data_IF_913578856807
#
_entry.id   IF_913578856807
#
_cell.length_a   1.000
_cell.length_b   1.000
_cell.length_c   1.000
_cell.angle_alpha   90.00
_cell.angle_beta   90.00
_cell.angle_gamma   90.00
#
_symmetry.space_group_name_H-M   'P 1'
#
loop_
_entity.id
_entity.type
_entity.pdbx_description
1 polymer ?
#
# COMPACT_ATOMS: atom_id res chain seq x y z
N UNK A 1 -14.89 16.78 6.41
CA UNK A 1 -15.21 16.78 7.79
C UNK A 1 -14.10 15.79 8.23
N UNK A 2 -13.03 15.90 8.83
CA UNK A 2 -12.15 14.25 9.28
C UNK A 2 -12.92 13.46 9.80
N UNK A 3 -12.19 12.56 10.49
CA UNK A 3 -12.43 11.51 11.73
C UNK A 3 -13.06 12.04 12.73
N UNK A 4 -12.87 13.30 13.17
CA UNK A 4 -12.69 13.54 14.46
C UNK A 4 -14.08 14.56 14.31
N UNK A 5 -14.86 15.47 13.39
CA UNK A 5 -15.59 16.13 13.19
C UNK A 5 -15.40 17.35 13.58
N UNK A 6 -14.60 17.47 13.33
CA UNK A 6 -13.90 18.98 13.95
C UNK A 6 -13.06 19.30 15.27
N UNK A 7 -13.09 18.15 15.90
CA UNK A 7 -12.77 17.99 17.04
C UNK A 7 -10.86 18.36 16.96
N UNK A 8 -10.34 17.77 15.93
CA UNK A 8 -8.85 17.85 16.03
C UNK A 8 -8.91 18.78 14.61
N UNK A 9 -8.50 20.14 14.64
CA UNK A 9 -8.28 20.65 13.47
C UNK A 9 -6.87 19.80 12.69
N UNK A 10 -7.10 19.31 11.00
CA UNK A 10 -6.08 19.07 10.09
C UNK A 10 -4.53 19.01 10.60
N UNK A 11 -4.39 20.31 10.50
CA UNK A 11 -2.89 20.93 10.83
C UNK A 11 -2.87 20.70 12.00
N UNK A 12 -3.46 20.47 13.02
CA UNK A 12 -3.37 19.79 14.33
C UNK A 12 -2.43 18.63 14.48
N UNK A 13 -3.48 17.60 13.67
CA UNK A 13 -3.59 16.18 13.58
C UNK A 13 -1.99 15.93 12.80
N UNK A 14 -1.64 16.37 11.99
CA UNK A 14 -0.31 16.64 10.98
C UNK A 14 0.88 16.81 11.68
N UNK A 15 0.56 18.10 12.78
CA UNK A 15 1.63 18.38 13.16
C UNK A 15 1.52 17.61 14.73
N UNK A 16 1.44 16.92 14.80
CA UNK A 16 1.42 15.88 16.35
C UNK A 16 2.30 14.39 16.05
N UNK A 17 1.73 13.99 14.75
CA UNK A 17 2.03 13.03 13.55
C UNK A 17 3.46 13.50 13.48
N UNK A 18 3.92 14.49 12.70
CA UNK A 18 5.29 14.63 12.34
C UNK A 18 5.79 15.59 13.54
N UNK A 19 5.55 15.85 14.54
CA UNK A 19 6.74 16.02 15.71
C UNK A 19 6.74 14.62 16.15
N UNK A 20 5.82 13.83 16.74
CA UNK A 20 6.26 12.32 17.15
C UNK A 20 7.21 11.45 16.26
N UNK A 21 6.97 11.54 14.91
CA UNK A 21 7.97 11.14 13.85
C UNK A 21 9.38 11.50 14.08
N UNK A 22 9.73 12.96 14.07
CA UNK A 22 10.56 13.32 14.39
C UNK A 22 11.22 12.88 15.60
N UNK A 23 10.87 13.24 16.80
CA UNK A 23 11.22 12.92 17.99
C UNK A 23 11.57 11.12 18.03
N UNK A 24 10.66 10.38 17.83
CA UNK A 24 11.18 9.16 17.53
C UNK A 24 11.98 8.55 16.77
N UNK A 25 12.18 9.21 15.84
CA UNK A 25 13.57 8.82 14.23
C UNK A 25 14.43 9.19 14.85
N UNK A 26 14.94 10.40 15.87
CA UNK A 26 15.79 11.03 16.16
C UNK A 26 16.25 10.49 16.98
N UNK A 27 15.52 9.89 18.01
CA UNK A 27 15.60 8.61 19.14
C UNK A 27 16.60 7.65 18.87
N UNK A 28 15.85 6.86 17.88
CA UNK A 28 16.11 5.46 17.86
C UNK A 28 17.01 4.97 16.66
N UNK A 29 17.42 5.97 16.29
CA UNK A 29 18.05 6.04 14.66
C UNK A 29 18.30 4.72 13.99
N UNK A 30 18.73 4.68 12.74
CA UNK A 30 18.52 3.40 11.29
C UNK A 30 18.18 2.52 12.58
N UNK A 31 18.45 1.66 13.05
CA UNK A 31 18.59 0.58 13.80
C UNK A 31 17.00 0.39 14.23
N UNK A 32 16.57 1.43 14.91
CA UNK A 32 15.51 1.41 15.62
C UNK A 32 14.63 1.74 14.22
N UNK A 33 14.62 2.36 13.53
CA UNK A 33 13.66 2.07 11.72
C UNK A 33 13.26 1.14 11.25
N UNK A 34 14.61 0.43 11.75
CA UNK A 34 14.50 -0.86 10.68
C UNK A 34 13.28 -1.79 11.60
N UNK A 35 13.65 -1.96 12.89
CA UNK A 35 13.11 -2.53 13.53
C UNK A 35 11.40 -2.28 13.54
N UNK A 36 11.10 -1.17 13.58
CA UNK A 36 9.38 -0.15 13.72
C UNK A 36 9.02 -0.80 12.17
N UNK A 37 9.61 0.10 11.06
CA UNK A 37 9.16 -0.60 9.98
C UNK A 37 9.00 -1.77 9.62
N UNK A 38 10.10 -3.01 10.14
CA UNK A 38 9.42 -4.48 10.29
C UNK A 38 8.28 -5.34 10.83
N UNK A 39 7.93 -4.14 12.20
CA UNK A 39 6.64 -4.42 12.79
C UNK A 39 5.79 -4.11 12.19
N UNK A 40 5.64 -2.74 12.03
CA UNK A 40 4.74 -2.33 10.92
C UNK A 40 4.26 -2.91 10.00
N UNK A 41 4.88 -3.04 9.01
CA UNK A 41 4.87 -3.84 7.80
C UNK A 41 4.74 -5.30 7.97
N UNK A 42 4.48 -5.97 8.86
CA UNK A 42 4.01 -7.21 9.48
C UNK A 42 2.17 -7.17 9.83
N UNK A 43 2.67 -6.14 10.58
CA UNK A 43 1.02 -5.85 10.87
C UNK A 43 0.17 -5.53 10.22
N UNK A 44 0.45 -4.66 8.93
CA UNK A 44 -0.33 -4.09 7.80
C UNK A 44 -0.25 -5.38 7.15
N UNK A 45 0.81 -5.94 6.77
CA UNK A 45 0.49 -7.03 5.94
C UNK A 45 -0.27 -8.25 6.89
N UNK A 46 -0.50 -8.32 7.82
CA UNK A 46 -1.73 -9.21 8.43
C UNK A 46 -2.90 -8.84 8.66
N UNK A 47 -2.74 -7.26 8.75
CA UNK A 47 -4.56 -7.23 8.79
C UNK A 47 -5.31 -6.71 7.78
N UNK A 48 -4.61 -7.01 6.35
CA UNK A 48 -4.62 -6.70 4.62
C UNK A 48 -5.14 -8.10 4.41
N UNK A 49 -4.47 -9.32 5.09
CA UNK A 49 -5.39 -10.58 4.81
C UNK A 49 -6.20 -10.83 5.75
N UNK A 50 -6.29 -10.55 6.78
CA UNK A 50 -7.52 -10.85 7.69
C UNK A 50 -8.47 -9.83 6.96
N UNK A 51 -8.85 -8.55 6.55
CA UNK A 51 -9.71 -7.97 5.98
C UNK A 51 -9.93 -8.45 4.44
N UNK A 52 -9.24 -8.82 3.63
CA UNK A 52 -9.47 -9.47 2.81
C UNK A 52 -10.06 -10.75 2.38
N UNK A 53 -9.62 -11.62 3.81
CA UNK A 53 -10.95 -12.90 4.23
C UNK A 53 -12.41 -12.90 4.64
N UNK A 54 -12.33 -11.56 5.38
CA UNK A 54 -13.61 -11.40 6.13
C UNK A 54 -14.37 -10.81 5.00
N UNK A 55 -13.82 -9.60 4.40
CA UNK A 55 -14.66 -9.05 2.83
C UNK A 55 -15.53 -9.97 2.16
N UNK A 56 -14.29 -10.95 1.68
CA UNK A 56 -14.62 -12.03 0.80
C UNK A 56 -15.91 -12.74 1.23
N UNK A 57 -15.66 -13.32 2.38
CA UNK A 57 -16.55 -14.05 3.15
C UNK A 57 -18.10 -13.41 3.27
N UNK A 58 -18.06 -12.12 3.72
CA UNK A 58 -19.18 -11.40 3.53
C UNK A 58 -20.20 -11.14 2.64
N UNK A 59 -19.18 -10.99 1.53
CA UNK A 59 -19.59 -11.22 0.38
C UNK A 59 -20.40 -12.79 -0.96
N UNK A 60 -19.66 -13.50 0.04
CA UNK A 60 -20.17 -15.00 -0.43
C UNK A 60 -19.33 -15.54 -1.49
N UNK A 61 -17.54 -15.19 -1.06
CA UNK A 61 -17.08 -15.78 -1.82
C UNK A 61 -15.92 -15.02 -2.90
N UNK A 62 -15.13 -15.12 -3.67
CA UNK A 62 -14.34 -14.58 -4.49
C UNK A 62 -15.29 -14.41 -6.00
N UNK A 63 -15.93 -15.51 -5.89
CA UNK A 63 -16.73 -15.39 -7.51
C UNK A 63 -17.61 -14.53 -6.67
N UNK A 64 -18.66 -14.49 -5.97
CA UNK A 64 -19.62 -14.04 -5.75
C UNK A 64 -19.27 -12.16 -5.87
N UNK A 65 -17.68 -11.60 -5.04
CA UNK A 65 -17.27 -10.31 -5.20
C UNK A 65 -16.89 -9.92 -6.35
N UNK A 66 -16.53 -10.98 -7.07
CA UNK A 66 -16.17 -10.15 -8.98
C UNK A 66 -16.90 -10.12 -9.25
N UNK A 67 -17.75 -10.82 -9.38
CA UNK A 67 -19.48 -10.76 -10.16
C UNK A 67 -20.07 -9.59 -10.10
N UNK A 68 -20.20 -9.46 -8.33
CA UNK A 68 -20.72 -8.11 -8.19
C UNK A 68 -19.87 -6.62 -9.02
N UNK A 69 -19.04 -6.99 -9.00
CA UNK A 69 -17.67 -5.42 -9.12
C UNK A 69 -17.74 -5.41 -10.41
N UNK A 70 -18.21 -6.47 -11.15
CA UNK A 70 -18.29 -6.39 -13.19
C UNK A 70 -19.76 -6.55 -13.26
N UNK A 71 -20.69 -6.87 -12.46
CA UNK A 71 -21.95 -6.19 -12.46
C UNK A 71 -21.84 -4.45 -12.29
N UNK A 72 -21.73 -4.18 -11.82
CA UNK A 72 -21.59 -2.53 -11.06
C UNK A 72 -20.41 -2.12 -12.24
N UNK A 73 -19.18 -2.74 -12.33
CA UNK A 73 -17.79 -1.83 -13.44
C UNK A 73 -17.51 -2.87 -14.17
N UNK A 74 -18.32 -3.43 -15.55
CA UNK A 74 -17.80 -4.21 -16.79
C UNK A 74 -16.43 -4.02 -17.01
N UNK A 75 -16.23 -2.42 -17.23
CA UNK A 75 -14.75 -2.19 -17.10
C UNK A 75 -13.68 -2.71 -16.69
N UNK A 76 -13.76 -3.31 -15.31
CA UNK A 76 -12.48 -3.87 -14.52
C UNK A 76 -12.17 -5.31 -15.07
N UNK A 77 -13.07 -5.77 -15.95
CA UNK A 77 -13.02 -7.54 -16.60
C UNK A 77 -12.02 -7.24 -17.72
N UNK A 78 -11.50 -6.19 -18.13
CA UNK A 78 -10.99 -5.87 -19.05
C UNK A 78 -9.32 -5.81 -18.97
N UNK A 79 -8.33 -6.28 -19.95
CA UNK A 79 -6.90 -5.85 -19.28
C UNK A 79 -6.81 -4.58 -20.24
N UNK A 80 -6.12 -3.80 -19.67
CA UNK A 80 -5.65 -2.46 -20.37
C UNK A 80 -7.18 -1.65 -21.71
N UNK A 81 -6.38 -0.35 -21.88
CA UNK A 81 -7.39 0.28 -22.83
C UNK A 81 -7.83 1.76 -22.16
N UNK A 82 -8.52 2.47 -22.91
CA UNK A 82 -8.31 3.89 -22.27
C UNK A 82 -7.06 4.70 -22.47
N UNK A 83 -6.31 5.20 -21.44
CA UNK A 83 -5.62 5.14 -21.08
C UNK A 83 -3.91 4.93 -20.56
N UNK A 84 -4.38 3.50 -20.66
CA UNK A 84 -3.14 2.17 -20.15
C UNK A 84 -3.26 1.85 -21.51
N UNK A 85 -2.49 2.17 -22.36
CA UNK A 85 -1.63 2.14 -23.56
C UNK A 85 -0.39 1.43 -23.57
N UNK A 86 0.29 0.56 -23.86
CA UNK A 86 1.56 -0.17 -23.84
C UNK A 86 2.58 1.20 -23.73
N UNK A 87 2.71 1.90 -24.56
CA UNK A 87 3.50 3.20 -24.39
C UNK A 87 3.29 4.16 -22.89
N UNK A 88 1.73 4.25 -22.54
CA UNK A 88 1.68 4.58 -20.92
C UNK A 88 2.46 3.26 -19.64
N UNK A 89 2.02 2.53 -20.10
CA UNK A 89 2.29 1.26 -19.02
C UNK A 89 4.09 1.30 -19.25
N UNK A 90 5.14 1.51 -20.10
CA UNK A 90 6.43 1.41 -20.21
C UNK A 90 6.80 2.40 -20.09
N UNK A 91 6.53 3.88 -20.20
CA UNK A 91 6.93 5.26 -19.89
C UNK A 91 6.57 4.98 -18.10
N UNK A 92 5.79 4.57 -17.77
CA UNK A 92 5.17 4.84 -16.46
C UNK A 92 6.34 3.72 -15.56
N UNK A 93 6.77 2.61 -15.95
CA UNK A 93 7.75 1.68 -15.25
C UNK A 93 8.80 2.07 -15.49
N UNK A 94 9.25 2.87 -16.98
CA UNK A 94 10.62 3.44 -16.62
C UNK A 94 11.14 4.70 -15.44
N UNK A 95 10.08 5.44 -15.62
CA UNK A 95 9.37 6.73 -14.60
C UNK A 95 9.79 6.07 -12.92
N UNK A 96 9.39 4.96 -12.88
CA UNK A 96 8.92 4.44 -11.75
C UNK A 96 10.60 4.07 -11.37
N UNK A 97 10.94 3.49 -12.32
CA UNK A 97 12.01 2.46 -11.98
C UNK A 97 13.76 3.51 -11.78
N UNK A 98 13.41 4.97 -12.42
CA UNK A 98 14.60 5.85 -12.36
C UNK A 98 13.92 6.70 -10.83
N UNK A 99 12.61 7.08 -10.83
CA UNK A 99 12.70 7.61 -9.28
C UNK A 99 12.90 7.11 -7.91
N UNK A 100 12.33 6.07 -7.98
CA UNK A 100 12.95 4.51 -6.94
C UNK A 100 14.53 5.09 -6.71
N UNK A 101 15.22 4.62 -7.62
CA UNK A 101 16.08 4.49 -7.43
C UNK A 101 17.02 5.91 -6.90
N UNK A 102 16.46 7.06 -7.38
CA UNK A 102 17.06 8.61 -7.06
C UNK A 102 16.60 8.83 -5.25
N UNK A 103 16.11 7.98 -4.91
CA UNK A 103 15.53 8.20 -3.18
C UNK A 103 16.61 7.77 -2.38
N UNK A 104 17.31 8.25 -1.87
CA UNK A 104 18.69 8.00 -1.18
C UNK A 104 18.47 7.44 -0.21
N UNK A 105 16.99 7.55 0.26
CA UNK A 105 16.52 6.41 1.81
C UNK A 105 16.77 5.26 1.79
N UNK A 106 16.48 4.53 0.19
CA UNK A 106 16.31 3.03 -0.38
C UNK A 106 17.79 3.22 -0.48
N UNK A 107 18.46 3.39 -1.21
CA UNK A 107 20.21 3.16 -1.39
C UNK A 107 20.68 3.24 0.34
N UNK A 108 20.56 3.84 1.20
CA UNK A 108 20.50 3.90 2.08
C UNK A 108 20.89 2.34 3.02
N UNK A 109 20.11 1.83 2.71
CA UNK A 109 20.07 0.05 3.08
C UNK A 109 20.51 -0.74 2.68
N UNK A 110 21.08 -0.62 1.34
CA UNK A 110 21.70 -1.35 0.30
C UNK A 110 23.81 -1.03 1.37
N UNK A 111 23.62 0.14 2.00
CA UNK A 111 24.94 0.25 2.55
C UNK A 111 25.31 -0.87 3.68
N UNK A 112 23.91 -0.71 4.43
CA UNK A 112 24.12 -1.20 5.75
C UNK A 112 23.94 -2.62 6.04
N UNK A 113 23.51 -3.42 4.84
CA UNK A 113 23.34 -4.66 5.00
C UNK A 113 25.39 -5.45 5.64
N UNK A 114 25.03 -6.45 6.51
CA UNK A 114 26.32 -6.68 6.93
C UNK A 114 26.62 -8.09 5.93
N UNK A 115 25.79 -8.27 5.14
CA UNK A 115 26.66 -9.19 3.99
C UNK A 115 25.82 -9.46 2.93
N UNK A 116 26.78 -10.11 1.73
CA UNK A 116 26.01 -9.87 0.53
C UNK A 116 24.75 -10.72 -0.01
N UNK A 117 25.05 -12.01 0.78
CA UNK A 117 24.17 -13.10 1.30
C UNK A 117 22.36 -12.21 1.81
N UNK A 118 22.99 -11.03 2.80
CA UNK A 118 21.20 -10.50 3.77
C UNK A 118 21.02 -9.88 2.31
N UNK A 119 21.45 -9.17 1.60
CA UNK A 119 21.45 -7.88 0.65
C UNK A 119 20.65 -8.65 -0.64
N UNK A 120 21.15 -10.13 -1.00
CA UNK A 120 20.50 -11.12 -1.86
C UNK A 120 19.42 -11.14 -1.74
N UNK A 121 19.05 -12.00 -0.27
CA UNK A 121 17.69 -12.54 0.15
C UNK A 121 16.46 -11.13 0.28
N UNK A 122 17.05 -10.12 0.63
CA UNK A 122 16.45 -8.66 0.60
C UNK A 122 15.94 -8.59 -1.00
N UNK A 123 16.40 -8.43 -1.91
CA UNK A 123 16.29 -8.12 -2.96
C UNK A 123 15.03 -9.28 -3.61
N UNK A 124 15.27 -10.57 -3.11
CA UNK A 124 14.32 -11.34 -3.42
C UNK A 124 13.20 -11.58 -2.71
N UNK A 125 12.87 -11.32 -1.62
CA UNK A 125 11.70 -11.03 -0.80
C UNK A 125 10.61 -9.46 -1.27
N UNK A 126 11.57 -8.39 -1.72
CA UNK A 126 10.99 -7.03 -1.38
C UNK A 126 9.88 -7.18 -2.81
N UNK A 127 9.76 -8.09 -3.66
CA UNK A 127 8.69 -8.05 -4.64
C UNK A 127 7.81 -9.16 -4.00
N UNK A 128 7.89 -10.50 -3.84
CA UNK A 128 7.45 -10.85 -3.01
C UNK A 128 6.12 -10.29 -1.66
N UNK A 129 6.91 -9.70 -0.92
CA UNK A 129 6.41 -9.18 0.05
C UNK A 129 5.52 -7.21 -0.46
N UNK A 130 5.83 -7.23 -1.61
CA UNK A 130 4.66 -6.07 -2.40
C UNK A 130 3.74 -6.91 -2.91
N UNK A 131 3.69 -7.96 -3.70
CA UNK A 131 3.05 -8.55 -4.21
C UNK A 131 1.56 -9.28 -2.94
N UNK A 132 2.30 -9.61 -2.05
CA UNK A 132 1.45 -9.62 -0.29
C UNK A 132 0.76 -8.90 -0.23
N UNK A 133 1.17 -7.44 -0.09
CA UNK A 133 0.81 -6.18 0.51
C UNK A 133 -0.35 -6.04 -0.35
N UNK A 134 0.18 -5.69 -1.87
CA UNK A 134 -0.88 -4.91 -3.02
C UNK A 134 -1.88 -5.83 -3.06
N UNK A 135 -1.83 -7.35 -3.54
CA UNK A 135 -2.79 -8.18 -4.04
C UNK A 135 -4.11 -7.61 -3.04
N UNK A 136 -4.25 -8.05 -1.87
CA UNK A 136 -5.10 -8.17 -1.24
C UNK A 136 -6.33 -6.58 -1.00
N UNK A 137 -5.00 -5.57 -0.84
CA UNK A 137 -5.71 -4.37 -0.91
C UNK A 137 -6.12 -4.04 -2.19
N UNK A 138 -5.43 -4.01 -3.53
CA UNK A 138 -6.16 -3.81 -4.54
C UNK A 138 -7.67 -4.70 -4.70
N UNK A 139 -7.43 -5.62 -4.54
CA UNK A 139 -8.80 -6.42 -4.64
C UNK A 139 -9.85 -6.25 -3.63
N UNK A 140 -9.18 -5.62 -2.91
CA UNK A 140 -10.97 -5.40 -1.67
C UNK A 140 -11.25 -3.60 -2.45
N UNK A 141 -10.10 -2.82 -2.56
CA UNK A 141 -10.68 -1.70 -3.33
C UNK A 141 -11.12 -1.84 -4.75
N UNK A 142 -11.21 -3.16 -5.59
CA UNK A 142 -11.92 -2.69 -6.97
C UNK A 142 -13.45 -4.03 -6.11
N UNK A 143 -13.75 -4.38 -5.13
CA UNK A 143 -14.64 -5.36 -5.01
C UNK A 143 -15.11 -4.12 -4.04
N UNK A 144 -14.94 -3.37 -3.49
CA UNK A 144 -15.74 -2.13 -3.23
C UNK A 144 -16.77 -1.63 -4.18
N UNK A 145 -16.58 -1.87 -5.66
CA UNK A 145 -17.05 -0.92 -6.56
C UNK A 145 -18.63 -1.67 -6.84
N UNK A 146 -18.91 -3.18 -6.16
CA UNK A 146 -19.91 -3.71 -6.61
C UNK A 146 -20.67 -3.67 -5.18
N UNK A 147 -20.34 -3.23 -4.43
CA UNK A 147 -21.29 -3.12 -2.94
C UNK A 147 -21.66 -1.34 -2.88
N UNK A 148 -22.87 -1.44 -1.91
CA UNK A 148 -23.46 -0.40 -1.69
C UNK A 148 -23.12 0.56 -1.20
N UNK A 149 -21.61 0.41 -0.89
CA UNK A 149 -20.99 1.64 0.06
C UNK A 149 -20.40 3.27 -0.88
N UNK A 150 -21.49 3.79 -0.17
CA UNK A 150 -21.61 4.90 -0.52
C UNK A 150 -19.92 5.84 -0.08
N UNK A 151 -19.04 5.92 -0.90
CA UNK A 151 -17.74 6.79 -0.26
C UNK A 151 -18.43 8.77 -0.16
N UNK A 152 -18.46 9.36 1.13
CA UNK A 152 -18.59 10.22 0.83
C UNK A 152 -17.87 11.49 0.14
N UNK A 153 -18.32 11.90 -0.88
CA UNK A 153 -17.56 12.53 -1.76
C UNK A 153 -16.92 14.10 -1.22
N UNK A 154 -16.57 14.16 0.33
CA UNK A 154 -16.56 15.35 0.88
C UNK A 154 -14.98 15.49 1.85
N UNK A 155 -13.92 14.97 1.32
CA UNK A 155 -12.96 14.86 1.60
C UNK A 155 -11.72 15.66 0.91
#
# INVERSE_FOLDING_TARGET
>A
VGLTDGVVPYWGGAALITGFMILYVAVAGLRGVAWTDTLQGLFMLSVVWVAAAWVVSALGGVGAATEGMLAARPEFGGFGGGAYTPEFIVSTAITIAFGVTMFPQINQRFFVAKSAATLKRSFALWPVLVLLLFLPAFMLGVWAAGTPVEVPTDA
#
